data_IF_927088039348
#
_entry.id   IF_927088039348
#
_cell.length_a   1.000
_cell.length_b   1.000
_cell.length_c   1.000
_cell.angle_alpha   90.00
_cell.angle_beta   90.00
_cell.angle_gamma   90.00
#
_symmetry.space_group_name_H-M   'P 1'
#
loop_
_entity.id
_entity.type
_entity.pdbx_description
1 polymer ?
#
# COMPACT_ATOMS: atom_id res chain seq x y z
N UNK A 1 -21.56 52.21 19.74
CA UNK A 1 -20.87 51.84 18.73
C UNK A 1 -19.55 50.83 18.83
N UNK A 2 -19.23 50.84 19.79
CA UNK A 2 -17.76 50.31 20.65
C UNK A 2 -18.26 48.65 21.14
N UNK A 3 -19.46 48.58 21.26
CA UNK A 3 -19.97 47.48 21.73
C UNK A 3 -19.88 45.93 20.40
N UNK A 4 -20.96 46.83 19.34
CA UNK A 4 -21.43 46.38 18.01
C UNK A 4 -20.16 45.90 17.56
N UNK A 5 -18.69 46.63 17.80
CA UNK A 5 -17.36 46.25 16.48
C UNK A 5 -16.78 44.81 17.53
N UNK A 6 -16.63 44.78 19.00
CA UNK A 6 -16.31 43.63 19.56
C UNK A 6 -17.29 42.37 19.40
N UNK A 7 -18.20 42.57 19.38
CA UNK A 7 -18.94 41.49 19.22
C UNK A 7 -19.33 40.87 17.61
N UNK A 8 -18.66 42.01 16.97
CA UNK A 8 -18.79 41.13 15.09
C UNK A 8 -16.99 40.61 15.13
N UNK A 9 -16.32 41.46 15.90
CA UNK A 9 -14.92 40.40 15.69
C UNK A 9 -14.88 39.32 16.09
N UNK A 10 -15.43 39.14 17.36
CA UNK A 10 -15.30 37.73 18.35
C UNK A 10 -16.27 36.88 17.46
N UNK A 11 -17.05 37.28 16.74
CA UNK A 11 -18.44 36.30 15.79
C UNK A 11 -17.82 35.65 14.62
N UNK A 12 -16.55 36.69 13.77
CA UNK A 12 -15.90 36.12 13.06
C UNK A 12 -14.20 35.47 13.34
N UNK A 13 -13.71 35.62 14.28
CA UNK A 13 -13.51 34.62 15.35
C UNK A 13 -13.52 33.18 15.05
N UNK A 14 -14.61 33.46 16.05
CA UNK A 14 -15.31 31.99 16.35
C UNK A 14 -15.54 31.08 14.76
N UNK A 15 -16.02 32.09 14.16
CA UNK A 15 -16.67 30.95 12.66
C UNK A 15 -15.54 30.94 12.02
N UNK A 16 -14.40 31.86 11.93
CA UNK A 16 -13.19 31.12 10.95
C UNK A 16 -12.28 30.38 11.55
N UNK A 17 -12.02 29.72 13.24
CA UNK A 17 -11.84 28.82 13.76
C UNK A 17 -12.42 27.50 13.27
N UNK A 18 -13.89 27.96 13.61
CA UNK A 18 -14.77 26.68 13.43
C UNK A 18 -14.28 25.60 12.00
N UNK A 19 -14.28 26.72 11.04
CA UNK A 19 -13.86 26.57 9.80
C UNK A 19 -12.76 25.81 9.39
N UNK A 20 -11.89 26.31 10.27
CA UNK A 20 -10.57 25.83 10.13
C UNK A 20 -10.35 24.36 10.76
N UNK A 21 -11.30 24.20 11.91
CA UNK A 21 -11.59 22.83 12.68
C UNK A 21 -12.81 21.79 11.47
N UNK A 22 -13.30 21.92 10.97
CA UNK A 22 -14.40 21.62 10.21
C UNK A 22 -13.77 20.84 8.58
N UNK A 23 -12.82 21.63 8.29
CA UNK A 23 -12.22 21.36 6.88
C UNK A 23 -12.09 19.84 6.81
N UNK A 24 -12.78 19.24 5.96
CA UNK A 24 -12.56 17.85 5.11
C UNK A 24 -10.93 18.36 4.73
N UNK A 25 -9.90 17.09 5.22
CA UNK A 25 -8.64 16.67 4.32
C UNK A 25 -8.49 17.30 3.42
N UNK A 26 -8.09 17.73 2.51
CA UNK A 26 -7.85 18.02 1.31
C UNK A 26 -7.90 16.55 0.42
N UNK A 27 -8.64 16.28 -0.60
CA UNK A 27 -8.42 15.22 -1.04
C UNK A 27 -7.46 14.50 -1.61
N UNK A 28 -6.07 15.02 -1.37
CA UNK A 28 -4.87 15.20 -2.05
C UNK A 28 -3.73 14.41 -0.86
N UNK A 29 -3.77 14.44 0.04
CA UNK A 29 -2.96 14.11 0.92
C UNK A 29 -2.73 12.90 1.34
N UNK A 30 -2.27 12.56 0.27
CA UNK A 30 -1.99 10.43 0.45
C UNK A 30 -1.41 10.51 1.71
N UNK A 31 -2.51 10.06 3.01
CA UNK A 31 -1.97 9.45 3.87
C UNK A 31 -0.50 8.28 3.56
N UNK A 32 0.68 8.35 3.89
CA UNK A 32 2.06 7.64 4.45
C UNK A 32 1.58 6.29 4.30
N UNK A 33 1.51 5.42 3.60
CA UNK A 33 1.15 4.11 4.05
C UNK A 33 -0.95 3.44 3.39
N UNK A 34 -0.95 4.47 3.03
CA UNK A 34 -2.41 3.75 2.18
C UNK A 34 -2.22 3.08 1.04
N UNK A 35 -2.99 2.12 0.97
CA UNK A 35 -3.36 1.51 -0.35
C UNK A 35 -3.33 2.13 -1.45
N UNK A 36 -2.49 1.71 -2.56
CA UNK A 36 -2.32 2.56 -3.76
C UNK A 36 -3.33 2.33 -4.66
N UNK A 37 -3.60 1.07 -5.02
CA UNK A 37 -4.73 0.09 -5.93
C UNK A 37 -5.75 -0.47 -5.18
N UNK A 38 -7.05 -0.44 -5.44
CA UNK A 38 -8.32 -1.34 -5.13
C UNK A 38 -7.96 -2.80 -6.08
N UNK A 39 -7.98 -3.71 -4.92
CA UNK A 39 -8.19 -5.20 -5.58
C UNK A 39 -9.24 -5.98 -5.01
N UNK A 40 -9.62 -6.16 -6.04
CA UNK A 40 -10.85 -7.66 -6.12
C UNK A 40 -9.76 -9.13 -6.23
N UNK A 41 -10.44 -9.87 -5.00
CA UNK A 41 -10.31 -11.12 -4.94
C UNK A 41 -11.16 -12.01 -5.74
N UNK A 42 -10.48 -12.71 -5.70
CA UNK A 42 -11.82 -14.06 -6.67
C UNK A 42 -12.47 -14.48 -5.43
N UNK A 43 -13.82 -15.15 -5.60
CA UNK A 43 -14.54 -15.41 -4.93
C UNK A 43 -14.11 -16.76 -3.73
N UNK A 44 -13.56 -17.55 -4.71
CA UNK A 44 -12.53 -18.49 -4.08
C UNK A 44 -11.24 -18.68 -4.62
N UNK A 45 -10.24 -19.44 -3.66
CA UNK A 45 -9.20 -19.30 -3.81
C UNK A 45 -8.78 -21.08 -3.76
N UNK A 46 -7.64 -21.47 -4.57
CA UNK A 46 -7.50 -23.01 -5.10
C UNK A 46 -6.54 -23.05 -3.50
N UNK A 47 -6.42 -24.27 -2.92
CA UNK A 47 -5.37 -24.82 -2.28
C UNK A 47 -3.90 -24.19 -1.83
N UNK A 48 -3.89 -24.24 -2.63
CA UNK A 48 -2.52 -23.14 -3.18
C UNK A 48 -2.24 -21.98 -2.94
N UNK A 49 -3.15 -21.19 -3.64
CA UNK A 49 -3.42 -19.86 -3.26
C UNK A 49 -3.71 -19.60 -2.03
N UNK A 50 -4.74 -20.08 -1.02
CA UNK A 50 -4.55 -20.18 -0.05
C UNK A 50 -3.96 -20.07 0.74
N UNK A 51 -2.53 -21.03 0.89
CA UNK A 51 -1.50 -21.19 1.36
C UNK A 51 -0.34 -20.34 1.09
N UNK A 52 -0.23 -19.59 -0.63
CA UNK A 52 -0.03 -18.24 -0.72
C UNK A 52 -0.57 -17.06 0.22
N UNK A 53 -1.80 -16.82 -0.02
CA UNK A 53 -2.54 -15.81 0.79
C UNK A 53 -2.01 -15.74 2.20
N UNK A 54 -1.80 -17.14 2.86
CA UNK A 54 -1.43 -16.95 4.37
C UNK A 54 -0.11 -16.45 4.49
N UNK A 55 0.71 -17.26 3.80
CA UNK A 55 2.46 -16.73 3.67
C UNK A 55 3.06 -14.93 2.96
N UNK A 56 1.94 -14.93 2.15
CA UNK A 56 1.98 -13.15 1.66
C UNK A 56 1.78 -12.49 3.05
N UNK A 57 0.58 -12.79 3.75
CA UNK A 57 0.19 -11.79 5.06
C UNK A 57 1.34 -11.62 6.12
N UNK A 58 2.00 -12.97 6.33
CA UNK A 58 2.66 -12.88 7.29
C UNK A 58 4.48 -12.29 6.80
N UNK A 59 4.71 -12.05 5.60
CA UNK A 59 6.00 -11.70 5.13
C UNK A 59 5.98 -10.75 4.04
N UNK A 60 4.97 -10.47 3.66
CA UNK A 60 4.82 -9.51 2.58
C UNK A 60 4.01 -7.74 2.76
N UNK A 61 2.52 -8.63 3.35
CA UNK A 61 1.92 -7.46 3.58
C UNK A 61 2.09 -6.25 4.55
N UNK A 62 3.17 -6.40 5.16
CA UNK A 62 3.64 -5.31 5.92
C UNK A 62 4.17 -4.23 5.22
N UNK A 63 4.95 -4.63 4.10
CA UNK A 63 5.39 -3.66 3.21
C UNK A 63 4.45 -3.75 1.75
N UNK A 64 3.83 -4.50 1.07
CA UNK A 64 3.04 -4.53 -0.26
C UNK A 64 1.83 -4.37 0.22
N UNK A 65 1.04 -3.92 1.43
CA UNK A 65 0.08 -3.54 1.76
C UNK A 65 -0.53 -5.39 1.64
N UNK A 66 -1.79 -4.75 2.42
CA UNK A 66 -2.98 -6.09 2.30
C UNK A 66 -3.63 -6.62 1.00
N UNK A 67 -3.50 -7.85 0.36
CA UNK A 67 -3.52 -8.18 -0.73
C UNK A 67 -2.52 -7.54 -1.60
N UNK A 68 -1.70 -7.45 -1.36
CA UNK A 68 -0.26 -6.63 -2.43
C UNK A 68 -0.95 -5.48 -3.24
N UNK A 69 -1.71 -4.87 -2.33
CA UNK A 69 -2.34 -3.24 -2.45
C UNK A 69 -1.12 -2.29 -2.62
N UNK A 70 -0.39 -2.41 -2.30
CA UNK A 70 0.89 -1.62 -2.19
C UNK A 70 0.48 -0.78 -0.44
N UNK A 71 1.63 0.01 -0.23
CA UNK A 71 1.49 1.52 0.42
C UNK A 71 2.67 2.38 -0.04
N UNK A 72 1.25 3.36 -0.20
CA UNK A 72 1.71 4.84 -0.75
C UNK A 72 3.33 5.31 0.00
N UNK A 73 4.61 5.67 -0.14
CA UNK A 73 6.08 6.39 0.24
C UNK A 73 6.66 4.76 0.75
N UNK A 74 6.16 3.37 0.72
CA UNK A 74 6.68 2.45 1.29
C UNK A 74 7.50 1.42 0.03
N UNK A 75 6.18 0.88 -0.44
CA UNK A 75 6.79 -0.33 -1.81
C UNK A 75 5.53 -0.65 -2.21
N UNK A 76 5.47 -1.02 -3.36
CA UNK A 76 4.84 -0.80 -4.43
C UNK A 76 3.41 -2.41 -4.44
N UNK A 77 2.58 -1.59 -5.20
CA UNK A 77 1.25 -2.66 -5.27
C UNK A 77 1.67 -3.86 -5.91
N UNK A 78 1.59 -4.99 -6.12
CA UNK A 78 2.18 -5.88 -6.31
C UNK A 78 0.93 -6.38 -7.71
N UNK A 79 -0.07 -5.51 -7.92
CA UNK A 79 -1.28 -6.10 -8.63
C UNK A 79 -1.01 -4.84 -9.70
N UNK A 80 -0.16 -4.70 -10.28
CA UNK A 80 -0.25 -4.29 -11.57
C UNK A 80 0.58 -4.82 -12.83
N UNK A 81 0.43 -4.16 -13.86
CA UNK A 81 1.06 -4.82 -15.58
C UNK A 81 2.85 -5.01 -15.42
N UNK A 82 3.38 -4.00 -14.24
CA UNK A 82 4.73 -4.71 -14.68
C UNK A 82 5.06 -5.93 -14.05
N UNK A 83 4.16 -6.71 -13.19
CA UNK A 83 4.86 -7.98 -12.42
C UNK A 83 3.86 -8.82 -13.23
N UNK A 84 3.29 -8.73 -14.31
CA UNK A 84 2.58 -10.03 -15.35
C UNK A 84 3.53 -10.69 -15.92
N UNK A 85 3.13 -11.53 -16.23
CA UNK A 85 4.30 -13.16 -16.65
C UNK A 85 5.40 -12.89 -17.80
N UNK A 86 4.90 -12.07 -18.49
CA UNK A 86 5.16 -11.39 -19.92
C UNK A 86 6.60 -9.84 -19.26
N UNK A 87 6.37 -9.18 -18.51
CA UNK A 87 7.57 -8.28 -18.06
C UNK A 87 8.33 -9.10 -16.50
N UNK A 88 7.60 -9.55 -15.63
CA UNK A 88 8.38 -10.31 -14.59
C UNK A 88 7.91 -11.92 -14.28
N UNK A 89 8.46 -13.22 -14.50
CA UNK A 89 8.56 -14.08 -14.30
C UNK A 89 8.30 -14.66 -13.35
N UNK A 90 7.86 -15.47 -13.02
CA UNK A 90 7.95 -15.84 -11.32
C UNK A 90 9.25 -16.31 -10.68
N UNK A 91 10.25 -16.58 -11.58
CA UNK A 91 11.46 -16.55 -11.49
C UNK A 91 12.09 -15.43 -10.53
N UNK A 92 11.42 -13.81 -11.25
CA UNK A 92 12.25 -12.64 -10.75
C UNK A 92 11.72 -12.54 -9.64
N UNK A 93 10.39 -12.99 -8.95
CA UNK A 93 9.70 -12.88 -7.88
C UNK A 93 10.69 -14.11 -6.67
N UNK A 94 10.78 -14.89 -7.03
CA UNK A 94 11.75 -16.18 -6.24
C UNK A 94 12.79 -15.38 -5.92
N UNK A 95 13.47 -14.42 -6.71
CA UNK A 95 14.88 -13.97 -6.74
C UNK A 95 15.01 -12.60 -5.76
N UNK A 96 13.87 -11.97 -5.68
CA UNK A 96 13.31 -10.90 -5.12
C UNK A 96 13.25 -11.43 -3.71
N UNK A 97 12.66 -12.36 -3.21
CA UNK A 97 12.29 -12.89 -1.99
C UNK A 97 13.54 -13.47 -1.43
N UNK A 98 14.46 -13.90 -2.43
CA UNK A 98 15.69 -14.77 -1.42
C UNK A 98 17.13 -13.70 -1.81
N UNK A 99 16.85 -12.76 -2.38
CA UNK A 99 18.35 -11.78 -2.00
C UNK A 99 17.70 -10.24 -2.69
N UNK A 100 16.14 -9.95 -2.42
CA UNK A 100 16.24 -8.26 -2.93
C UNK A 100 15.53 -8.29 -3.89
N UNK A 101 15.56 -6.64 -4.05
CA UNK A 101 15.96 -5.88 -5.16
C UNK A 101 16.38 -4.58 -5.11
N UNK A 102 17.23 -3.63 -6.33
CA UNK A 102 17.53 -2.71 -6.34
C UNK A 102 16.51 -2.30 -6.88
N UNK A 103 15.59 -1.18 -6.62
CA UNK A 103 14.88 -0.16 -6.90
C UNK A 103 15.04 -0.34 -8.62
N UNK A 104 14.42 -0.03 -9.23
CA UNK A 104 14.22 0.47 -10.55
C UNK A 104 13.06 0.61 -11.67
N UNK A 105 11.72 0.12 -11.15
CA UNK A 105 10.28 0.58 -11.49
C UNK A 105 9.80 1.77 -10.36
N UNK A 106 10.10 1.82 -9.24
CA UNK A 106 9.52 2.57 -8.26
C UNK A 106 10.23 3.31 -7.58
N UNK A 107 9.85 4.42 -6.82
CA UNK A 107 10.82 5.33 -5.78
C UNK A 107 11.06 5.43 -4.65
N UNK A 108 10.59 3.91 -4.00
CA UNK A 108 10.57 3.47 -2.37
C UNK A 108 11.55 3.19 -1.71
N UNK A 109 12.93 2.45 -2.88
CA UNK A 109 13.77 2.32 -2.33
C UNK A 109 13.86 1.15 -2.82
N UNK A 110 15.05 -0.03 -2.16
CA UNK A 110 15.42 -1.63 -2.33
C UNK A 110 14.64 -2.25 -2.01
N UNK A 111 14.39 -3.25 -2.13
CA UNK A 111 13.64 -4.20 -1.17
C UNK A 111 14.76 -5.13 -0.98
N UNK A 112 14.55 -5.30 0.52
CA UNK A 112 15.25 -6.40 0.99
C UNK A 112 14.83 -7.63 0.76
N UNK A 113 15.92 -8.87 1.08
CA UNK A 113 15.51 -10.46 1.10
C UNK A 113 14.79 -10.60 2.02
N UNK A 114 13.87 -11.59 1.74
CA UNK A 114 12.86 -12.03 2.97
C UNK A 114 13.55 -13.10 3.85
N UNK A 115 13.86 -12.45 4.96
CA UNK A 115 14.54 -13.78 5.86
C UNK A 115 13.54 -14.41 6.42
N UNK A 116 14.32 -15.87 6.30
CA UNK A 116 13.37 -16.94 6.46
C UNK A 116 12.02 -18.01 5.63
N UNK A 117 12.37 -17.29 4.10
CA UNK A 117 11.68 -18.37 3.18
C UNK A 117 12.64 -18.76 2.34
N UNK A 118 12.27 -20.28 2.16
CA UNK A 118 12.64 -20.98 1.27
C UNK A 118 12.39 -20.94 -0.15
N UNK A 119 13.46 -21.30 -1.20
CA UNK A 119 12.98 -21.25 -2.80
C UNK A 119 11.35 -22.02 -2.58
N UNK A 120 10.67 -22.75 -2.40
CA UNK A 120 9.74 -23.63 -2.52
C UNK A 120 8.30 -22.75 -1.83
N UNK A 121 8.98 -21.70 -0.99
CA UNK A 121 7.54 -21.07 -0.38
C UNK A 121 7.31 -19.71 -1.32
N UNK A 122 7.98 -19.81 -2.43
CA UNK A 122 8.00 -18.78 -3.34
C UNK A 122 6.71 -19.06 -4.21
N UNK A 123 6.15 -20.16 -4.77
CA UNK A 123 5.47 -20.79 -5.22
C UNK A 123 3.75 -20.89 -4.94
N UNK A 124 3.78 -21.11 -3.59
CA UNK A 124 2.23 -20.24 -2.99
C UNK A 124 1.80 -18.80 -3.61
N UNK A 125 3.40 -18.58 -2.65
CA UNK A 125 3.33 -16.66 -2.59
C UNK A 125 2.72 -16.17 -4.05
N UNK A 126 3.40 -16.85 -4.92
CA UNK A 126 3.45 -16.54 -6.56
C UNK A 126 2.19 -16.47 -7.55
N UNK A 127 1.64 -17.66 -6.66
CA UNK A 127 0.10 -18.22 -7.09
C UNK A 127 -0.82 -17.63 -6.81
N UNK A 128 -0.70 -16.59 -5.70
CA UNK A 128 -1.90 -15.55 -4.66
C UNK A 128 -1.51 -14.74 -5.89
N UNK A 129 -0.68 -14.13 -6.04
CA UNK A 129 -0.30 -12.49 -6.28
C UNK A 129 -0.82 -13.05 -8.13
N UNK A 130 -0.62 -13.92 -8.32
CA UNK A 130 -0.98 -14.29 -10.06
C UNK A 130 -2.39 -14.06 -10.29
#
# INVERSE_FOLDING_TARGET
>A
MRIAIITLTIALVVAGGWWAFVRPPDGNSTTAGAPMVAVNLPENFTPLEQTGAAAFTVNCADCHGINGAGRDGIAPPLIHKIYEPSHHGDMSFQLAMMQGVRAHHWSFGDMPAVIGLAPADAEPIIAYVR
#
